data_IF_678169094668
#
_entry.id   IF_678169094668
#
_cell.length_a   1.000
_cell.length_b   1.000
_cell.length_c   1.000
_cell.angle_alpha   90.00
_cell.angle_beta   90.00
_cell.angle_gamma   90.00
#
_symmetry.space_group_name_H-M   'P 1'
#
loop_
_entity.id
_entity.type
_entity.pdbx_description
1 polymer ?
#
# COMPACT_ATOMS: atom_id res chain seq x y z
N UNK A 1 12.47 -15.30 -10.56
CA UNK A 1 11.70 -13.77 -10.38
C UNK A 1 10.58 -13.72 -9.20
N UNK A 2 9.26 -14.58 -10.06
CA UNK A 2 8.20 -14.50 -9.70
C UNK A 2 7.93 -15.01 -7.98
N UNK A 3 8.85 -16.07 -8.09
CA UNK A 3 9.25 -16.97 -6.77
C UNK A 3 9.64 -15.99 -5.33
N UNK A 4 10.18 -15.10 -6.29
CA UNK A 4 11.44 -14.27 -5.34
C UNK A 4 10.29 -12.74 -4.66
N UNK A 5 9.59 -12.68 -5.59
CA UNK A 5 8.54 -11.36 -5.10
C UNK A 5 7.40 -12.12 -4.60
N UNK A 6 6.89 -13.37 -4.25
CA UNK A 6 5.61 -13.97 -3.92
C UNK A 6 5.48 -13.37 -2.64
N UNK A 7 6.14 -13.41 -1.80
CA UNK A 7 6.07 -13.55 -0.31
C UNK A 7 6.37 -11.68 0.10
N UNK A 8 6.23 -10.62 -0.60
CA UNK A 8 6.14 -9.52 -0.81
C UNK A 8 5.22 -8.64 -1.17
N UNK A 9 4.83 -9.42 -2.99
CA UNK A 9 4.31 -8.34 -3.68
C UNK A 9 3.48 -9.64 -4.31
N UNK A 10 2.91 -10.86 -3.46
CA UNK A 10 2.24 -11.91 -4.22
C UNK A 10 0.79 -11.35 -4.15
N UNK A 11 0.07 -12.44 -4.55
CA UNK A 11 -1.50 -11.92 -3.90
C UNK A 11 -1.75 -11.25 -2.93
N UNK A 12 -2.32 -10.28 -2.67
CA UNK A 12 -3.14 -9.83 -1.37
C UNK A 12 -4.22 -10.28 -0.93
N UNK A 13 -4.62 -11.88 -0.58
CA UNK A 13 -5.62 -12.06 -0.34
C UNK A 13 -6.34 -11.64 1.50
N UNK A 14 -5.48 -11.37 1.97
CA UNK A 14 -6.01 -10.30 2.82
C UNK A 14 -6.83 -9.19 3.24
N UNK A 15 -6.18 -8.23 2.34
CA UNK A 15 -6.86 -7.30 2.16
C UNK A 15 -8.32 -7.21 0.77
N UNK A 16 -8.37 -8.38 0.33
CA UNK A 16 -9.83 -8.78 -0.32
C UNK A 16 -10.94 -9.35 0.72
N UNK A 17 -10.22 -9.96 1.69
CA UNK A 17 -11.22 -10.84 2.97
C UNK A 17 -11.65 -9.46 3.39
N UNK A 18 -10.94 -8.20 3.69
CA UNK A 18 -10.77 -7.55 4.94
C UNK A 18 -11.78 -6.15 4.34
N UNK A 19 -12.03 -6.29 3.11
CA UNK A 19 -12.77 -5.56 2.08
C UNK A 19 -12.28 -4.26 1.56
N UNK A 20 -11.05 -4.55 1.39
CA UNK A 20 -10.22 -2.82 1.65
C UNK A 20 -8.88 -2.90 0.52
N UNK A 21 -9.49 -3.66 -0.66
CA UNK A 21 -9.13 -3.67 -2.03
C UNK A 21 -9.87 -2.67 -2.77
N UNK A 22 -9.34 -1.49 -3.88
CA UNK A 22 -9.74 -0.74 -4.50
C UNK A 22 -9.38 -1.71 -5.93
N UNK A 23 -10.36 -1.33 -7.44
CA UNK A 23 -9.61 -1.53 -8.40
C UNK A 23 -10.41 -0.50 -9.12
N UNK A 24 -9.75 -0.14 -10.35
CA UNK A 24 -10.71 1.00 -11.10
C UNK A 24 -10.44 0.09 -12.74
N UNK A 25 -11.78 0.18 -12.91
CA UNK A 25 -11.67 -0.55 -14.61
C UNK A 25 -12.16 0.42 -15.64
N UNK A 26 -11.71 0.21 -16.95
CA UNK A 26 -11.64 0.49 -18.16
C UNK A 26 -12.06 -0.37 -19.01
N UNK A 27 -13.54 0.31 -19.53
CA UNK A 27 -13.29 -0.56 -20.85
C UNK A 27 -13.83 -2.04 -21.19
N UNK A 28 -13.00 -2.60 -21.00
CA UNK A 28 -12.67 -4.21 -20.18
C UNK A 28 -11.56 -4.74 -19.62
N UNK A 29 -10.91 -4.26 -18.65
CA UNK A 29 -10.10 -4.54 -18.05
C UNK A 29 -9.89 -3.54 -16.66
N UNK A 30 -9.19 -4.06 -15.82
CA UNK A 30 -8.56 -3.39 -14.72
C UNK A 30 -7.37 -2.51 -14.90
N UNK A 31 -7.37 -1.33 -14.81
CA UNK A 31 -6.51 -0.63 -15.18
C UNK A 31 -5.39 0.01 -13.78
N UNK A 32 -6.00 -0.42 -12.70
CA UNK A 32 -5.36 0.24 -11.72
C UNK A 32 -5.94 -0.27 -10.10
N UNK A 33 -5.35 -0.83 -9.30
CA UNK A 33 -5.60 -0.96 -8.13
C UNK A 33 -4.91 -0.87 -7.39
N UNK A 34 -5.22 -0.63 -5.89
CA UNK A 34 -4.54 -0.42 -4.64
C UNK A 34 -5.73 -0.51 -3.24
N UNK A 35 -4.63 -0.95 -2.40
CA UNK A 35 -5.63 -1.22 -0.89
C UNK A 35 -5.01 -0.62 0.27
N UNK A 36 -5.77 -0.92 1.56
CA UNK A 36 -4.80 -0.69 2.80
C UNK A 36 -5.57 -1.39 3.78
N UNK A 37 -4.38 -1.58 4.48
CA UNK A 37 -4.56 -3.02 5.45
C UNK A 37 -5.13 -1.99 7.21
N UNK A 38 -5.53 -2.67 7.92
CA UNK A 38 -5.68 -2.65 9.66
C UNK A 38 -4.85 -3.57 10.37
N UNK A 39 -3.55 -4.12 9.66
CA UNK A 39 -2.78 -5.08 10.35
C UNK A 39 -1.31 -4.82 10.13
N UNK A 40 -1.04 -5.63 10.90
CA UNK A 40 1.00 -4.80 11.10
C UNK A 40 1.51 -5.34 10.04
N UNK A 41 1.66 -5.52 9.39
CA UNK A 41 2.22 -6.46 7.84
C UNK A 41 2.50 -5.45 6.97
N UNK A 42 3.52 -4.41 6.62
CA UNK A 42 3.85 -3.30 5.73
C UNK A 42 3.51 -3.70 4.48
N UNK A 43 3.70 -5.10 4.25
CA UNK A 43 4.01 -5.70 2.99
C UNK A 43 2.91 -6.61 2.53
N UNK A 44 2.59 -6.43 1.23
CA UNK A 44 1.40 -6.95 -0.02
C UNK A 44 1.76 -8.74 0.25
N UNK A 45 0.76 -9.60 -0.46
CA UNK A 45 1.30 -11.41 -0.51
C UNK A 45 0.96 -12.08 0.91
N UNK A 46 0.76 -13.10 0.47
CA UNK A 46 0.07 -13.72 1.72
C UNK A 46 1.33 -14.39 2.28
N UNK A 47 2.41 -15.08 1.81
CA UNK A 47 3.44 -15.79 2.64
C UNK A 47 4.10 -15.42 2.99
N UNK A 48 4.13 -14.09 3.79
CA UNK A 48 5.01 -13.75 5.17
C UNK A 48 4.63 -13.12 6.10
N UNK A 49 2.75 -13.11 6.09
CA UNK A 49 2.51 -12.41 7.11
C UNK A 49 1.89 -13.15 8.58
N UNK A 50 2.32 -14.71 8.38
CA UNK A 50 1.56 -15.58 9.47
C UNK A 50 1.21 -15.14 11.10
N UNK A 51 2.91 -14.03 10.83
CA UNK A 51 2.94 -13.26 12.35
C UNK A 51 2.53 -12.11 12.94
N UNK A 52 2.39 -11.75 11.56
CA UNK A 52 1.78 -9.91 11.50
C UNK A 52 0.83 -9.79 11.32
N UNK A 53 -0.73 -10.31 11.18
CA UNK A 53 -2.01 -10.45 11.20
C UNK A 53 -2.72 -9.65 12.27
N UNK A 54 -1.63 -9.14 13.31
CA UNK A 54 -2.55 -8.37 14.59
C UNK A 54 -3.23 -7.10 13.94
N UNK A 55 -4.32 -6.90 14.54
CA UNK A 55 -5.07 -5.78 14.24
C UNK A 55 -4.52 -4.36 14.75
N UNK A 56 -4.27 -3.79 14.04
CA UNK A 56 -3.81 -2.27 14.66
C UNK A 56 -4.91 -1.82 15.09
N UNK A 57 -4.15 -0.71 16.19
CA UNK A 57 -5.27 0.16 17.10
C UNK A 57 -5.45 1.49 16.14
N UNK A 58 -6.60 1.84 16.22
CA UNK A 58 -6.39 3.19 15.09
C UNK A 58 -6.07 4.59 15.90
N UNK A 59 -6.01 4.48 17.03
CA UNK A 59 -5.59 5.36 18.07
C UNK A 59 -3.77 5.41 18.30
N UNK A 60 -3.27 4.98 17.90
CA UNK A 60 -1.90 4.42 17.85
C UNK A 60 -1.10 4.33 17.03
N UNK A 61 -1.25 3.33 15.79
CA UNK A 61 -0.96 2.77 14.48
C UNK A 61 -1.34 3.94 13.21
N UNK A 62 -0.58 3.74 12.31
CA UNK A 62 -0.61 4.08 11.04
C UNK A 62 -1.51 2.96 10.38
N UNK A 63 -2.65 3.24 10.04
CA UNK A 63 -2.82 2.39 8.56
C UNK A 63 -1.89 1.96 7.59
N UNK A 64 -1.99 1.19 7.05
CA UNK A 64 -0.97 0.79 5.74
C UNK A 64 -1.58 0.41 4.38
N UNK A 65 -0.77 1.20 3.15
CA UNK A 65 -1.57 1.59 2.07
C UNK A 65 -0.40 0.19 1.67
N UNK A 66 -0.68 -0.25 0.47
CA UNK A 66 -0.28 -1.26 -0.13
C UNK A 66 -0.91 -1.98 -1.18
N UNK A 67 -0.17 -2.65 -1.94
CA UNK A 67 -0.78 -3.30 -3.31
C UNK A 67 -1.53 -2.63 -4.25
N UNK A 68 -0.17 -1.27 -4.63
CA UNK A 68 -0.77 -0.39 -5.44
C UNK A 68 0.16 -0.21 -6.55
N UNK A 69 -0.60 -0.33 -7.49
CA UNK A 69 -0.26 -0.77 -9.11
C UNK A 69 -1.26 0.64 -9.97
N UNK A 70 -0.78 1.13 -11.12
CA UNK A 70 -1.43 1.60 -12.32
C UNK A 70 -0.90 0.88 -13.24
N UNK A 71 -1.65 0.60 -14.32
CA UNK A 71 -1.16 0.10 -15.90
C UNK A 71 -0.45 1.12 -16.28
N UNK A 72 0.69 0.42 -16.87
CA UNK A 72 1.58 1.93 -17.40
C UNK A 72 1.32 2.71 -18.63
N UNK A 73 0.32 1.94 -19.65
CA UNK A 73 -0.76 2.89 -20.70
C UNK A 73 -1.66 3.73 -19.95
N UNK A 74 -1.86 3.87 -18.84
CA UNK A 74 -3.09 4.71 -18.17
C UNK A 74 -2.70 5.62 -17.40
N UNK A 75 -1.41 5.89 -16.71
CA UNK A 75 -0.61 6.87 -15.87
C UNK A 75 -0.51 7.81 -16.20
N UNK A 76 -0.62 9.04 -15.38
CA UNK A 76 -0.70 10.67 -15.91
C UNK A 76 -2.06 10.62 -15.66
N UNK A 77 -3.32 9.79 -15.59
CA UNK A 77 -4.91 9.62 -15.73
C UNK A 77 -5.87 10.27 -14.60
N UNK A 78 -4.78 10.32 -13.70
CA UNK A 78 -5.89 10.15 -12.15
C UNK A 78 -5.84 9.13 -11.67
N UNK A 79 -5.41 8.30 -12.39
CA UNK A 79 -5.76 6.78 -11.53
C UNK A 79 -5.51 6.29 -9.97
N UNK A 80 -3.85 6.83 -10.44
CA UNK A 80 -3.30 6.54 -8.67
C UNK A 80 -4.19 7.52 -7.78
N UNK A 81 -4.06 9.06 -8.15
CA UNK A 81 -4.95 9.68 -7.19
C UNK A 81 -6.51 9.28 -6.68
N UNK A 82 -7.36 8.37 -8.05
CA UNK A 82 -8.64 8.01 -7.45
C UNK A 82 -8.53 6.80 -6.45
N UNK A 83 -7.38 6.27 -6.87
CA UNK A 83 -7.52 4.99 -5.80
C UNK A 83 -6.38 5.41 -4.49
N UNK A 84 -5.70 6.25 -4.25
CA UNK A 84 -4.95 6.88 -3.12
C UNK A 84 -6.46 7.52 -2.26
N UNK A 85 -6.87 8.40 -2.88
CA UNK A 85 -8.35 9.10 -2.55
C UNK A 85 -9.28 8.22 -1.59
N UNK A 86 -9.65 6.89 -2.34
CA UNK A 86 -10.40 6.07 -1.91
C UNK A 86 -10.00 5.41 -0.85
N UNK A 87 -8.89 5.05 -0.85
CA UNK A 87 -7.84 4.22 0.61
C UNK A 87 -8.33 5.17 1.87
N UNK A 88 -7.31 6.75 1.50
CA UNK A 88 -7.74 7.61 2.39
C UNK A 88 -8.80 8.14 3.27
N UNK A 89 -9.75 7.92 2.06
CA UNK A 89 -11.15 8.21 3.01
C UNK A 89 -11.73 6.77 3.74
N UNK A 90 -11.36 5.71 3.63
CA UNK A 90 -11.68 4.52 4.26
C UNK A 90 -10.92 4.11 5.36
N UNK A 91 -9.84 5.00 5.41
CA UNK A 91 -8.65 4.80 6.52
C UNK A 91 -9.16 5.91 7.49
N UNK A 92 -9.83 7.20 7.05
CA UNK A 92 -10.02 8.10 8.00
C UNK A 92 -11.51 7.59 8.82
N UNK A 93 -12.48 6.91 7.72
CA UNK A 93 -13.88 6.38 8.74
C UNK A 93 -13.49 5.58 9.30
N UNK A 94 -12.24 4.66 9.32
CA UNK A 94 -12.00 3.73 9.84
C UNK A 94 -11.16 3.92 11.60
N UNK A 95 -10.88 5.52 11.45
CA UNK A 95 -10.46 5.86 12.95
C UNK A 95 -9.33 6.32 12.65
N UNK A 96 -8.10 6.01 11.69
CA UNK A 96 -6.71 6.15 11.75
C UNK A 96 -6.77 7.45 11.68
N UNK A 97 -5.32 8.02 11.85
CA UNK A 97 -5.02 9.92 11.73
C UNK A 97 -3.66 9.78 10.84
N UNK A 98 -3.26 8.23 10.90
CA UNK A 98 -1.58 8.14 10.24
C UNK A 98 -1.76 7.18 9.25
N UNK A 99 -0.73 7.67 8.24
CA UNK A 99 -0.59 6.82 6.81
C UNK A 99 0.35 6.27 6.60
N UNK A 100 1.02 4.83 6.60
CA UNK A 100 2.29 4.89 6.25
C UNK A 100 2.58 3.76 4.99
N UNK A 101 2.97 3.78 4.09
CA UNK A 101 3.24 3.10 2.59
C UNK A 101 4.74 3.15 2.43
N UNK A 102 4.77 1.70 2.14
CA UNK A 102 6.49 1.11 2.14
C UNK A 102 6.74 1.09 0.53
N UNK A 103 7.16 2.21 -0.13
CA UNK A 103 7.61 2.25 -1.60
C UNK A 103 8.60 1.88 -1.79
N UNK A 104 8.52 1.39 -3.48
CA UNK A 104 10.11 1.38 -4.13
C UNK A 104 10.48 2.90 -4.07
N UNK A 105 11.83 2.56 -4.98
CA UNK A 105 12.73 4.24 -5.45
C UNK A 105 11.73 4.43 -6.46
N UNK A 106 11.35 3.74 -7.61
CA UNK A 106 10.59 4.41 -8.24
C UNK A 106 9.24 4.65 -7.81
N UNK A 107 8.30 4.27 -7.05
CA UNK A 107 7.33 4.91 -6.63
C UNK A 107 7.02 6.30 -5.61
N UNK A 108 8.29 6.15 -4.93
CA UNK A 108 8.36 7.39 -4.19
C UNK A 108 8.23 8.72 -4.95
N UNK A 109 8.12 9.35 -5.88
CA UNK A 109 8.03 10.33 -6.36
C UNK A 109 6.31 10.50 -6.14
N UNK A 110 5.51 9.19 -6.89
CA UNK A 110 4.37 9.58 -6.77
C UNK A 110 3.82 9.24 -5.36
N UNK A 111 4.44 8.50 -4.25
CA UNK A 111 3.32 8.82 -3.34
C UNK A 111 3.97 10.58 -2.70
N UNK A 112 4.99 10.88 -2.63
CA UNK A 112 5.37 12.35 -2.02
C UNK A 112 4.33 13.03 -2.98
N UNK A 113 3.77 12.86 -4.28
CA UNK A 113 2.91 14.07 -4.84
C UNK A 113 1.52 13.86 -4.02
N UNK A 114 1.13 12.62 -3.20
CA UNK A 114 0.01 12.87 -2.55
C UNK A 114 -0.20 13.00 -1.04
N UNK A 115 1.46 13.78 -0.41
CA UNK A 115 1.97 14.54 0.46
C UNK A 115 2.18 12.98 1.41
N UNK A 116 3.10 12.42 1.21
CA UNK A 116 3.49 11.54 1.77
C UNK A 116 5.27 11.86 2.06
N UNK A 117 5.65 11.96 3.26
CA UNK A 117 7.05 12.17 3.55
C UNK A 117 7.76 10.89 3.77
N UNK A 118 9.34 11.07 3.35
CA UNK A 118 9.90 9.75 3.52
C UNK A 118 10.21 9.96 5.43
N UNK A 119 10.27 8.66 5.85
CA UNK A 119 10.68 8.54 7.15
C UNK A 119 11.84 7.55 7.66
N UNK A 120 11.72 6.53 6.92
CA UNK A 120 13.28 5.65 6.86
C UNK A 120 13.56 5.26 5.22
N UNK A 121 14.62 5.08 4.93
CA UNK A 121 14.79 4.35 3.66
C UNK A 121 15.67 2.69 4.48
N UNK A 122 15.55 1.64 3.83
CA UNK A 122 16.39 0.65 4.31
C UNK A 122 16.13 -0.35 3.04
N UNK A 123 16.79 -1.65 3.47
CA UNK A 123 16.60 -2.42 2.35
C UNK A 123 16.00 -3.94 2.95
N UNK A 124 15.13 -4.37 2.09
CA UNK A 124 14.50 -5.59 1.84
C UNK A 124 15.22 -6.73 1.64
N UNK A 125 15.76 -7.61 2.45
CA UNK A 125 16.45 -9.28 2.06
C UNK A 125 15.30 -9.99 1.48
N UNK A 126 15.63 -9.90 -0.35
CA UNK A 126 14.38 -11.27 -0.72
C UNK A 126 14.95 -12.84 -0.70
N UNK A 127 14.40 -14.16 -0.80
CA UNK A 127 14.39 -15.01 -0.74
C UNK A 127 15.31 -15.12 -1.77
N UNK A 128 16.68 -15.95 -1.85
CA UNK A 128 17.66 -15.57 -2.87
C UNK A 128 18.52 -14.88 -2.47
N UNK A 129 18.77 -14.11 -1.30
CA UNK A 129 19.94 -13.69 -1.00
C UNK A 129 20.04 -11.77 -1.48
N UNK A 130 19.23 -11.11 -2.75
CA UNK A 130 18.88 -10.25 -3.58
C UNK A 130 18.09 -9.51 -2.29
N UNK A 131 18.94 -7.87 -2.73
CA UNK A 131 18.20 -6.53 -1.40
C UNK A 131 17.25 -6.03 -2.46
N UNK A 132 16.24 -5.34 -1.85
CA UNK A 132 15.62 -4.33 -2.53
C UNK A 132 15.69 -2.85 -1.36
N UNK A 133 15.88 -1.96 -2.15
CA UNK A 133 16.07 -0.75 -1.63
C UNK A 133 14.63 0.15 -1.83
N UNK A 134 13.92 0.09 -0.38
CA UNK A 134 12.30 0.62 -0.48
C UNK A 134 12.93 1.70 0.83
N UNK A 135 11.86 2.62 0.38
CA UNK A 135 11.08 3.89 1.49
C UNK A 135 9.83 3.86 1.62
N UNK A 136 9.95 3.98 3.41
CA UNK A 136 8.83 3.92 4.31
C UNK A 136 8.74 5.33 4.28
N UNK A 137 7.33 5.32 3.95
CA UNK A 137 6.74 7.20 3.64
C UNK A 137 5.51 7.26 4.83
N UNK A 138 5.33 7.99 5.52
CA UNK A 138 4.03 8.83 5.93
C UNK A 138 3.32 9.82 5.85
N UNK A 139 1.93 10.11 6.14
CA UNK A 139 1.14 11.01 5.75
C UNK A 139 0.40 10.80 6.76
N UNK A 140 0.27 12.13 7.82
CA UNK A 140 -0.77 12.51 8.59
C UNK A 140 -2.53 12.66 7.86
N UNK A 141 -3.34 12.21 8.64
CA UNK A 141 -4.92 12.43 8.12
C UNK A 141 -5.66 14.00 8.86
N UNK A 142 -5.72 14.37 8.35
CA UNK A 142 -6.47 16.12 8.89
C UNK A 142 -8.10 15.04 9.49
N UNK A 143 -8.25 14.91 10.70
CA UNK A 143 -9.97 14.36 10.83
C UNK A 143 -10.78 15.75 10.17
N UNK A 144 -11.42 15.38 9.29
CA UNK A 144 -12.60 15.97 8.81
C UNK A 144 -13.20 16.93 9.28
N UNK A 145 -12.73 18.24 10.02
CA UNK A 145 -13.21 19.45 10.17
C UNK A 145 -13.25 20.08 9.29
#
# INVERSE_FOLDING_TARGET
>A
MEAALGPVFGVDRQLIRDGTYFVVEQDSGIVGCGGWSRRRSLFGGDGGRAEEDAVLDPQRDAARVRAFFVHPSWVRRGIGRSIMAACEQAIIEAGFRTVDIVATLAGEPLYASFGYAVVQRYDVVLPGGLSLPVVRMSKCMKSGA
#
